data_IF_747043391180
#
_entry.id   IF_747043391180
#
_cell.length_a   1.000
_cell.length_b   1.000
_cell.length_c   1.000
_cell.angle_alpha   90.00
_cell.angle_beta   90.00
_cell.angle_gamma   90.00
#
_symmetry.space_group_name_H-M   'P 1'
#
loop_
_entity.id
_entity.type
_entity.pdbx_description
1 polymer ?
#
# COMPACT_ATOMS: atom_id res chain seq x y z
N UNK A 1 21.59 -8.99 11.22
CA UNK A 1 20.98 -8.27 10.38
C UNK A 1 22.34 -6.87 10.08
N UNK A 2 22.55 -6.54 9.00
CA UNK A 2 23.71 -5.74 8.36
C UNK A 2 23.20 -4.21 8.53
N UNK A 3 23.78 -3.44 8.47
CA UNK A 3 23.68 -1.82 9.02
C UNK A 3 22.62 -1.35 7.83
N UNK A 4 23.15 -1.99 6.70
CA UNK A 4 21.75 -1.14 5.93
C UNK A 4 20.39 -1.90 5.93
N UNK A 5 19.99 -3.18 6.46
CA UNK A 5 18.48 -3.84 7.07
C UNK A 5 18.21 -2.99 8.51
N UNK A 6 19.24 -2.62 8.89
CA UNK A 6 19.03 -2.03 10.62
C UNK A 6 18.29 -0.48 10.21
N UNK A 7 19.04 0.09 9.32
CA UNK A 7 18.66 1.48 9.17
C UNK A 7 17.41 1.23 7.89
N UNK A 8 17.43 0.84 6.97
CA UNK A 8 15.92 0.82 6.33
C UNK A 8 14.60 0.28 7.54
N UNK A 9 15.01 -0.70 8.06
CA UNK A 9 14.07 -1.35 9.27
C UNK A 9 13.47 -0.29 10.57
N UNK A 10 14.27 0.79 10.97
CA UNK A 10 14.03 1.90 11.60
C UNK A 10 13.70 3.10 10.97
N UNK A 11 14.16 3.59 9.73
CA UNK A 11 13.53 4.47 9.26
C UNK A 11 11.69 4.20 8.46
N UNK A 12 11.85 2.55 8.02
CA UNK A 12 10.68 2.69 7.77
C UNK A 12 9.61 2.24 9.08
N UNK A 13 9.77 2.01 9.80
CA UNK A 13 9.17 2.05 11.20
C UNK A 13 8.82 3.25 11.34
N UNK A 14 9.95 4.37 11.80
CA UNK A 14 9.30 5.50 12.08
C UNK A 14 8.86 6.33 11.31
N UNK A 15 9.19 6.57 9.76
CA UNK A 15 7.89 6.97 9.09
C UNK A 15 6.44 6.26 8.83
N UNK A 16 6.21 4.70 9.22
CA UNK A 16 5.05 4.23 8.73
C UNK A 16 4.41 4.60 10.36
N UNK A 17 5.00 4.30 11.17
CA UNK A 17 4.40 4.99 12.34
C UNK A 17 3.66 6.26 12.56
N UNK A 18 4.76 7.06 11.92
CA UNK A 18 4.02 8.65 11.47
C UNK A 18 2.67 8.51 10.69
N UNK A 19 3.17 7.67 9.79
CA UNK A 19 1.61 7.43 8.65
C UNK A 19 0.53 6.72 9.45
N UNK A 20 1.05 6.17 9.90
CA UNK A 20 -0.19 5.14 11.21
C UNK A 20 -1.06 6.51 11.49
N UNK A 21 -0.30 7.10 12.56
CA UNK A 21 -1.50 8.22 13.78
C UNK A 21 -1.32 9.20 13.22
N UNK A 22 -1.00 10.10 11.83
CA UNK A 22 -1.78 10.57 11.12
C UNK A 22 -2.99 9.84 10.58
N UNK A 23 -3.08 9.06 10.18
CA UNK A 23 -4.19 8.32 9.19
C UNK A 23 -4.98 7.63 10.19
N UNK A 24 -4.85 7.26 11.39
CA UNK A 24 -5.63 6.88 12.46
C UNK A 24 -6.62 8.31 13.05
N UNK A 25 -5.87 9.31 12.96
CA UNK A 25 -6.44 10.81 13.71
C UNK A 25 -7.28 11.33 12.27
N UNK A 26 -6.50 11.45 11.08
CA UNK A 26 -7.25 12.86 9.98
C UNK A 26 -7.99 11.66 8.67
N UNK A 27 -7.43 10.33 9.17
CA UNK A 27 -7.56 9.64 7.35
C UNK A 27 -6.78 9.98 6.32
N UNK A 28 -5.72 10.99 6.51
CA UNK A 28 -5.00 11.75 5.52
C UNK A 28 -3.57 11.28 6.06
N UNK A 29 -2.65 11.07 4.92
CA UNK A 29 -1.10 11.42 5.26
C UNK A 29 -0.74 12.08 4.52
N UNK A 30 0.45 13.41 4.71
CA UNK A 30 0.72 14.46 3.74
C UNK A 30 2.42 13.98 3.29
N UNK A 31 1.66 14.41 2.23
CA UNK A 31 2.90 14.20 0.70
C UNK A 31 4.33 14.31 1.16
N UNK A 32 4.74 15.40 2.15
CA UNK A 32 6.30 15.37 2.43
C UNK A 32 6.53 13.86 3.39
N UNK A 33 5.87 13.22 4.07
CA UNK A 33 6.16 12.16 4.65
C UNK A 33 6.86 11.04 3.40
N UNK A 34 5.98 11.23 2.45
CA UNK A 34 6.34 9.65 1.65
C UNK A 34 7.62 10.16 0.87
N UNK A 35 7.75 11.81 0.35
CA UNK A 35 9.11 11.92 -0.07
C UNK A 35 10.01 12.15 0.19
N UNK A 36 9.97 12.18 2.04
CA UNK A 36 10.98 11.98 2.95
C UNK A 36 11.25 10.94 2.82
N UNK A 37 10.97 9.79 3.28
CA UNK A 37 10.87 8.23 2.87
C UNK A 37 11.31 7.87 2.04
N UNK A 38 10.90 8.34 0.49
CA UNK A 38 11.70 7.62 -0.37
C UNK A 38 13.07 8.38 -0.71
N UNK A 39 13.14 9.92 -0.40
CA UNK A 39 14.55 10.57 -0.77
C UNK A 39 15.47 9.56 0.59
N UNK A 40 14.92 9.12 1.54
CA UNK A 40 16.15 8.50 2.56
C UNK A 40 16.17 6.76 2.24
N UNK A 41 15.02 6.24 1.55
CA UNK A 41 15.45 5.12 0.90
C UNK A 41 16.46 5.27 -0.39
N UNK A 42 16.42 6.18 -1.10
CA UNK A 42 17.41 6.82 -2.03
C UNK A 42 19.03 7.10 -1.81
N UNK A 43 18.83 7.54 -0.67
CA UNK A 43 20.01 7.44 -0.18
C UNK A 43 20.70 6.47 0.69
N UNK A 44 20.44 5.88 1.59
CA UNK A 44 20.33 4.23 1.63
C UNK A 44 20.52 3.69 0.86
N UNK A 45 20.22 3.71 -0.54
CA UNK A 45 20.18 2.67 -1.74
C UNK A 45 21.57 3.42 -2.26
N UNK A 46 21.78 4.37 -2.34
CA UNK A 46 22.96 4.46 -3.34
C UNK A 46 24.22 4.73 -1.98
N UNK A 47 24.01 4.63 -1.36
CA UNK A 47 24.80 4.26 -0.46
C UNK A 47 25.72 2.80 -0.26
N UNK A 48 24.28 2.29 -0.15
CA UNK A 48 24.62 0.52 -0.24
C UNK A 48 25.64 0.07 -1.70
N UNK A 49 24.98 0.92 -3.17
CA UNK A 49 25.44 0.42 -4.34
C UNK A 49 27.02 0.90 -4.88
N UNK A 50 26.94 2.22 -3.75
CA UNK A 50 28.74 2.72 -3.50
C UNK A 50 30.00 1.53 -2.72
N UNK A 51 28.83 0.89 -1.38
CA UNK A 51 29.77 0.21 -0.89
C UNK A 51 29.92 -0.67 -1.64
N UNK A 52 28.83 -1.69 -2.06
CA UNK A 52 29.17 -3.13 -2.92
C UNK A 52 29.90 -3.24 -4.46
N UNK A 53 30.17 -1.98 -4.89
CA UNK A 53 30.49 -1.44 -6.18
C UNK A 53 30.21 -1.88 -6.98
N UNK A 54 28.72 -1.52 -7.02
CA UNK A 54 27.63 -2.35 -8.16
C UNK A 54 27.68 -1.72 -9.53
N UNK A 55 27.33 -2.46 -10.52
CA UNK A 55 27.19 -2.86 -11.71
C UNK A 55 26.61 -0.99 -11.88
N UNK A 56 26.75 -0.34 -12.77
CA UNK A 56 25.86 0.57 -13.89
C UNK A 56 24.24 0.16 -14.00
N UNK A 57 24.36 -0.88 -13.89
CA UNK A 57 22.64 -1.27 -14.17
C UNK A 57 22.06 -1.28 -13.41
N UNK A 58 22.69 -1.25 -12.13
CA UNK A 58 21.99 -0.84 -10.50
C UNK A 58 21.59 0.31 -10.57
N UNK A 59 22.66 1.05 -10.77
CA UNK A 59 22.49 2.17 -10.63
C UNK A 59 21.37 3.34 -11.79
N UNK A 60 21.42 2.37 -13.05
CA UNK A 60 20.40 2.88 -14.22
C UNK A 60 18.65 2.07 -13.13
N UNK A 61 18.67 1.17 -12.83
CA UNK A 61 17.40 0.63 -12.43
C UNK A 61 16.92 1.87 -11.23
N UNK A 62 17.57 1.87 -10.08
CA UNK A 62 17.87 2.57 -9.05
C UNK A 62 17.29 3.89 -9.33
N UNK A 63 18.03 4.84 -10.55
CA UNK A 63 17.21 6.20 -11.43
C UNK A 63 16.05 5.90 -12.22
N UNK A 64 15.90 4.89 -12.54
CA UNK A 64 14.44 4.60 -13.05
C UNK A 64 13.63 4.45 -12.22
N UNK A 65 13.57 4.03 -11.15
CA UNK A 65 12.81 3.88 -9.26
C UNK A 65 12.78 5.50 -9.08
N UNK A 66 13.54 5.66 -9.14
CA UNK A 66 13.33 7.25 -8.17
C UNK A 66 12.53 8.22 -8.96
N UNK A 67 12.99 8.70 -10.39
CA UNK A 67 12.21 9.04 -11.47
C UNK A 67 10.86 9.18 -11.42
N UNK A 68 10.29 7.76 -11.48
CA UNK A 68 8.93 7.01 -11.51
C UNK A 68 8.31 7.74 -10.40
N UNK A 69 9.06 7.75 -8.91
CA UNK A 69 8.33 8.00 -7.66
C UNK A 69 8.13 9.62 -7.55
N UNK A 70 9.27 9.97 -8.02
CA UNK A 70 9.30 11.61 -8.02
C UNK A 70 8.48 12.08 -8.73
N UNK A 71 8.01 11.38 -10.54
CA UNK A 71 7.05 11.81 -10.98
C UNK A 71 5.88 11.77 -10.51
N UNK A 72 5.53 11.37 -9.38
CA UNK A 72 4.10 10.89 -9.01
C UNK A 72 3.43 12.30 -8.10
N UNK A 73 4.47 13.06 -7.51
CA UNK A 73 4.09 14.21 -6.77
C UNK A 73 4.77 15.30 -7.63
N UNK A 74 5.10 15.27 -8.83
CA UNK A 74 5.14 16.54 -9.80
C UNK A 74 4.06 16.74 -10.89
N UNK A 75 3.24 17.63 -10.71
CA UNK A 75 2.14 17.88 -11.60
C UNK A 75 1.13 16.98 -11.47
N UNK A 76 0.01 17.81 -12.44
CA UNK A 76 -1.67 16.32 -12.15
C UNK A 76 -0.92 15.35 -13.10
N UNK A 77 -1.72 14.22 -13.07
CA UNK A 77 -2.04 13.31 -13.96
C UNK A 77 -1.80 13.22 -15.03
N UNK A 78 -1.32 12.79 -15.60
CA UNK A 78 -1.60 12.48 -17.70
C UNK A 78 -2.53 12.35 -18.13
N UNK A 79 -3.46 11.72 -16.99
CA UNK A 79 -4.83 11.55 -17.69
C UNK A 79 -6.02 11.78 -16.05
N UNK A 80 -6.97 12.65 -16.50
CA UNK A 80 -7.86 12.34 -15.55
C UNK A 80 -9.21 12.37 -16.07
N UNK A 81 -10.20 12.24 -14.95
CA UNK A 81 -11.40 11.99 -15.97
C UNK A 81 -11.85 12.86 -16.80
N UNK A 82 -11.36 13.85 -16.86
CA UNK A 82 -11.58 14.83 -17.91
C UNK A 82 -10.57 14.76 -19.40
N UNK A 83 -9.80 13.58 -19.77
CA UNK A 83 -9.24 13.58 -20.46
C UNK A 83 -7.71 13.58 -20.64
N UNK A 84 -7.02 13.53 -21.76
CA UNK A 84 -5.26 13.47 -21.49
C UNK A 84 -4.53 14.96 -21.46
N UNK A 85 -3.91 14.70 -20.57
CA UNK A 85 -3.13 16.36 -20.42
C UNK A 85 -1.69 16.37 -20.91
N UNK A 86 -1.66 16.75 -22.29
CA UNK A 86 0.09 16.47 -22.12
C UNK A 86 1.08 17.52 -22.19
N UNK A 87 1.69 16.64 -20.70
CA UNK A 87 2.37 17.46 -20.05
C UNK A 87 3.57 17.39 -20.48
N UNK A 88 4.96 18.03 -21.29
CA UNK A 88 5.91 17.36 -21.79
C UNK A 88 7.04 17.46 -20.91
N UNK A 89 7.22 17.91 -19.64
CA UNK A 89 8.08 17.57 -18.68
C UNK A 89 7.88 16.21 -17.83
N UNK A 90 6.50 15.96 -17.71
CA UNK A 90 6.00 14.67 -16.87
C UNK A 90 6.17 13.45 -18.07
N UNK A 91 6.00 13.95 -19.25
CA UNK A 91 6.40 12.71 -20.38
C UNK A 91 7.86 12.52 -20.74
N UNK A 92 8.62 13.87 -20.43
CA UNK A 92 9.73 13.13 -20.97
C UNK A 92 10.66 12.83 -19.44
N UNK A 93 9.88 13.06 -18.14
CA UNK A 93 10.33 12.10 -16.94
C UNK A 93 10.17 10.46 -17.19
N UNK A 94 9.25 10.61 -17.32
CA UNK A 94 8.41 8.61 -17.90
C UNK A 94 9.33 8.39 -19.08
N UNK A 95 9.58 9.05 -20.14
CA UNK A 95 10.45 8.18 -21.32
C UNK A 95 12.30 8.18 -20.64
N UNK A 96 12.44 9.44 -20.24
CA UNK A 96 13.87 8.67 -19.58
C UNK A 96 13.85 8.16 -18.53
N UNK A 97 12.82 7.77 -17.38
CA UNK A 97 12.97 6.28 -16.16
C UNK A 97 12.97 5.45 -17.10
N UNK A 98 12.10 5.24 -18.66
CA UNK A 98 12.08 4.28 -19.64
C UNK A 98 13.49 3.37 -20.09
N UNK A 99 14.09 4.83 -20.54
CA UNK A 99 15.31 4.71 -21.34
C UNK A 99 16.33 4.07 -19.96
N UNK A 100 16.01 4.73 -18.99
CA UNK A 100 16.96 4.21 -17.94
C UNK A 100 16.61 2.58 -17.25
N UNK A 101 15.25 2.40 -17.47
CA UNK A 101 15.05 0.93 -17.55
C UNK A 101 15.90 -0.11 -18.56
N UNK A 102 15.26 0.34 -20.13
CA UNK A 102 15.64 -0.43 -21.23
C UNK A 102 17.10 -0.28 -21.63
N UNK A 103 18.39 0.60 -21.00
CA UNK A 103 19.62 0.54 -21.48
C UNK A 103 20.31 -0.36 -21.02
N UNK A 104 20.33 -1.30 -19.81
CA UNK A 104 21.44 -2.04 -19.18
C UNK A 104 20.77 -3.66 -20.12
N UNK A 105 19.67 -3.71 -20.64
CA UNK A 105 19.32 -4.77 -21.06
C UNK A 105 20.18 -4.34 -22.70
N UNK A 106 19.51 -3.62 -23.48
CA UNK A 106 19.94 -3.12 -24.65
C UNK A 106 21.19 -3.44 -24.45
N UNK A 107 22.40 -2.75 -23.58
CA UNK A 107 23.83 -3.17 -23.64
C UNK A 107 24.20 -4.52 -23.45
N UNK A 108 23.28 -5.19 -22.66
CA UNK A 108 24.06 -6.94 -21.97
C UNK A 108 22.99 -7.86 -23.11
N UNK A 109 22.00 -7.38 -23.44
CA UNK A 109 21.42 -8.71 -24.07
C UNK A 109 20.36 -9.18 -23.15
N UNK A 110 20.40 -9.10 -21.71
CA UNK A 110 19.56 -9.33 -20.75
C UNK A 110 20.01 -9.12 -19.28
N UNK A 111 18.80 -8.69 -18.64
CA UNK A 111 19.30 -8.70 -17.30
C UNK A 111 20.53 -9.43 -16.35
N UNK A 112 21.06 -8.72 -15.69
CA UNK A 112 22.24 -9.92 -15.18
C UNK A 112 21.69 -10.39 -14.10
N UNK A 113 21.92 -12.05 -14.43
CA UNK A 113 21.33 -12.81 -13.53
C UNK A 113 22.13 -13.01 -12.09
N UNK A 114 23.47 -12.20 -11.96
CA UNK A 114 24.43 -12.27 -10.61
C UNK A 114 23.94 -11.39 -9.96
N UNK A 115 23.51 -11.50 -8.32
CA UNK A 115 23.94 -10.72 -7.01
C UNK A 115 22.06 -9.96 -7.31
N UNK A 116 22.27 -8.79 -6.75
CA UNK A 116 20.95 -8.44 -6.31
C UNK A 116 20.04 -7.60 -7.46
N UNK A 117 20.96 -7.47 -8.82
CA UNK A 117 20.57 -6.49 -10.10
C UNK A 117 19.08 -7.68 -10.85
N UNK A 118 18.79 -8.29 -10.83
CA UNK A 118 17.18 -8.47 -10.70
C UNK A 118 16.22 -8.46 -10.26
N UNK A 119 16.62 -8.51 -8.82
CA UNK A 119 15.54 -7.36 -7.82
C UNK A 119 15.55 -6.40 -8.12
N UNK A 120 16.56 -5.33 -8.35
CA UNK A 120 16.53 -3.99 -8.33
C UNK A 120 15.75 -3.58 -9.94
N UNK A 121 16.33 -4.69 -10.81
CA UNK A 121 15.37 -4.51 -11.86
C UNK A 121 13.74 -4.59 -12.24
N UNK A 122 13.15 -4.94 -11.18
CA UNK A 122 11.58 -5.28 -10.60
C UNK A 122 11.34 -4.05 -9.58
N UNK A 123 12.10 -3.04 -9.71
CA UNK A 123 12.01 -2.17 -8.17
C UNK A 123 10.69 -0.70 -8.97
N UNK A 124 12.00 -0.50 -10.47
CA UNK A 124 11.06 0.62 -10.82
C UNK A 124 9.50 -0.04 -11.76
N UNK A 125 9.44 -1.45 -11.73
CA UNK A 125 8.50 -2.25 -12.42
C UNK A 125 7.22 -2.07 -11.89
N UNK A 126 8.00 -2.50 -10.39
CA UNK A 126 6.64 -2.40 -9.07
C UNK A 126 5.87 -0.80 -9.06
N UNK A 127 6.91 0.14 -9.30
CA UNK A 127 6.48 1.74 -9.28
C UNK A 127 4.95 1.72 -9.97
N UNK A 128 5.22 1.29 -11.17
CA UNK A 128 4.50 1.34 -12.11
C UNK A 128 3.40 0.49 -11.89
N UNK A 129 3.81 -0.71 -11.83
CA UNK A 129 2.44 -1.92 -10.78
C UNK A 129 1.96 -0.81 -10.01
N UNK A 130 2.40 -0.54 -8.72
CA UNK A 130 1.41 0.49 -7.43
C UNK A 130 0.57 1.70 -8.27
N UNK A 131 1.64 2.63 -9.59
CA UNK A 131 0.45 3.54 -10.38
C UNK A 131 -0.81 2.85 -10.67
N UNK A 132 -0.36 1.51 -11.46
CA UNK A 132 -1.69 0.83 -12.35
C UNK A 132 -2.86 0.27 -11.45
N UNK A 133 -2.70 -0.45 -10.42
CA UNK A 133 -3.52 -0.61 -8.77
C UNK A 133 -3.99 0.56 -8.37
N UNK A 134 -3.45 1.50 -8.14
CA UNK A 134 -3.97 3.06 -8.21
C UNK A 134 -4.99 3.44 -8.64
N UNK A 135 -4.90 3.55 -10.22
CA UNK A 135 -5.49 4.04 -10.91
C UNK A 135 -6.76 2.71 -11.86
N UNK A 136 -6.39 1.71 -11.14
CA UNK A 136 -7.77 0.77 -11.48
C UNK A 136 -8.79 0.09 -10.59
N UNK A 137 -8.27 1.40 -9.38
CA UNK A 137 -9.13 1.50 -8.38
C UNK A 137 -9.08 0.27 -7.46
N UNK A 138 -8.30 -1.03 -7.79
CA UNK A 138 -7.67 -1.82 -6.52
C UNK A 138 -7.01 -1.61 -5.03
N UNK A 139 -6.27 -0.24 -5.50
CA UNK A 139 -5.58 0.24 -4.44
C UNK A 139 -6.12 1.95 -4.39
N UNK A 140 -7.60 1.66 -3.43
CA UNK A 140 -8.55 2.54 -3.18
C UNK A 140 -7.86 4.00 -3.02
N UNK A 141 -6.49 3.83 -1.91
CA UNK A 141 -5.96 5.27 -1.23
C UNK A 141 -4.88 5.34 -1.93
N UNK A 142 -4.60 6.87 -2.21
CA UNK A 142 -3.26 7.78 -3.01
C UNK A 142 -2.82 7.81 -1.58
N UNK A 143 -2.35 7.72 -0.55
CA UNK A 143 -1.57 7.48 0.77
C UNK A 143 -1.00 6.22 0.25
N UNK A 144 -1.80 5.50 0.30
CA UNK A 144 -1.17 3.63 0.43
C UNK A 144 -0.70 3.45 -0.71
N UNK A 145 -0.69 3.71 -2.22
CA UNK A 145 -0.11 3.96 -3.24
C UNK A 145 1.31 4.50 -2.84
N UNK A 146 1.56 5.68 -2.51
CA UNK A 146 2.69 6.83 -2.32
C UNK A 146 3.31 5.96 -1.02
N UNK A 147 3.02 5.28 -0.18
CA UNK A 147 3.57 4.53 0.76
C UNK A 147 4.31 2.96 0.11
N UNK A 148 3.66 2.59 -0.30
CA UNK A 148 4.07 1.31 -0.85
C UNK A 148 5.16 1.22 -2.08
N UNK A 149 5.04 2.64 -3.02
CA UNK A 149 6.31 2.96 -3.70
C UNK A 149 7.39 3.82 -2.86
N UNK A 150 7.31 4.53 -1.97
CA UNK A 150 8.41 4.64 -0.93
C UNK A 150 9.44 3.59 -0.20
N UNK A 151 8.44 2.23 0.29
CA UNK A 151 8.85 1.39 0.52
C UNK A 151 9.64 0.84 -0.25
N UNK A 152 9.37 0.72 -1.73
CA UNK A 152 9.94 0.03 -2.66
C UNK A 152 11.11 0.48 -2.87
N UNK A 153 11.34 1.84 -2.79
CA UNK A 153 12.51 3.03 -3.03
C UNK A 153 13.72 2.52 -1.16
N UNK A 154 13.14 2.18 -0.22
CA UNK A 154 13.60 2.04 0.73
C UNK A 154 14.48 0.64 0.80
N UNK A 155 13.36 -0.79 0.25
CA UNK A 155 13.76 -1.86 0.89
C UNK A 155 13.51 -2.26 -0.84
N UNK A 156 14.61 -1.93 -1.71
CA UNK A 156 14.41 -2.50 -3.46
C UNK A 156 14.46 -3.99 -3.29
N UNK A 157 15.07 -4.86 -2.64
CA UNK A 157 16.06 -6.02 -2.15
C UNK A 157 15.45 -6.52 -0.96
N UNK A 158 15.21 -7.73 -0.99
CA UNK A 158 14.98 -8.56 0.87
C UNK A 158 16.67 -8.60 1.41
N UNK A 159 15.81 -7.86 2.16
CA UNK A 159 17.09 -7.38 3.63
C UNK A 159 17.67 -8.82 4.48
N UNK A 160 19.05 -8.76 4.33
CA UNK A 160 19.51 -9.33 5.24
C UNK A 160 19.74 -9.17 6.88
N UNK A 161 18.60 -9.76 7.17
CA UNK A 161 18.46 -9.71 8.59
C UNK A 161 18.22 -11.21 9.50
N UNK A 162 19.34 -11.48 9.46
CA UNK A 162 19.97 -12.86 9.95
C UNK A 162 19.52 -12.65 11.19
N UNK A 163 18.82 -13.09 12.44
CA UNK A 163 18.10 -14.69 12.48
C UNK A 163 16.88 -14.40 11.56
N UNK A 164 16.80 -13.24 11.29
CA UNK A 164 14.90 -12.98 10.49
C UNK A 164 15.14 -12.79 8.81
N UNK A 165 14.26 -13.68 8.43
CA UNK A 165 13.03 -13.35 8.60
C UNK A 165 12.68 -15.41 9.30
N UNK A 166 11.67 -15.54 10.07
CA UNK A 166 11.48 -16.64 10.42
C UNK A 166 11.18 -17.77 9.44
N UNK A 167 10.69 -17.24 8.51
CA UNK A 167 9.82 -18.12 7.56
C UNK A 167 10.76 -18.14 6.59
N UNK A 168 11.77 -18.87 5.92
CA UNK A 168 12.28 -19.23 4.66
C UNK A 168 11.49 -19.90 3.92
N UNK A 169 11.53 -19.04 2.43
CA UNK A 169 11.16 -19.97 1.59
C UNK A 169 12.38 -21.25 1.25
N UNK A 170 11.81 -22.09 0.45
CA UNK A 170 12.34 -23.19 -0.23
C UNK A 170 13.65 -22.52 -1.39
N UNK A 171 14.45 -23.08 -0.87
CA UNK A 171 15.86 -22.77 -1.92
C UNK A 171 15.43 -22.67 -3.36
N UNK A 172 14.75 -23.79 -3.66
CA UNK A 172 14.69 -24.11 -5.26
C UNK A 172 13.90 -23.01 -5.69
N UNK A 173 12.89 -22.22 -4.91
CA UNK A 173 11.98 -21.22 -5.41
C UNK A 173 11.86 -19.84 -4.85
N UNK A 174 12.93 -19.57 -3.58
CA UNK A 174 13.48 -18.36 -3.38
C UNK A 174 14.02 -17.57 -4.68
N UNK A 175 15.25 -17.71 -5.21
CA UNK A 175 15.09 -16.59 -6.27
C UNK A 175 14.44 -16.26 -7.67
N UNK A 176 13.43 -17.08 -7.32
CA UNK A 176 12.21 -16.34 -8.43
C UNK A 176 11.03 -16.10 -7.49
N UNK A 177 11.04 -16.59 -6.23
CA UNK A 177 10.33 -15.65 -5.58
C UNK A 177 10.66 -13.68 -5.40
N UNK A 178 11.77 -13.86 -5.08
CA UNK A 178 12.58 -12.48 -4.93
C UNK A 178 12.19 -11.31 -5.82
N UNK A 179 12.50 -12.24 -7.41
CA UNK A 179 12.07 -10.92 -8.57
C UNK A 179 10.91 -10.98 -8.49
N UNK A 180 9.47 -12.27 -8.89
CA UNK A 180 8.20 -11.92 -8.81
C UNK A 180 7.60 -11.04 -7.85
N UNK A 181 8.05 -11.34 -6.42
CA UNK A 181 7.40 -10.66 -5.17
C UNK A 181 8.44 -10.10 -4.68
N UNK A 182 8.65 -8.46 -5.25
CA UNK A 182 9.45 -7.93 -4.22
C UNK A 182 9.57 -7.54 -3.14
N UNK A 183 9.91 -6.98 -2.23
CA UNK A 183 9.82 -6.79 -0.49
C UNK A 183 8.90 -6.10 -0.37
N UNK A 184 8.28 -4.52 -1.45
CA UNK A 184 7.26 -4.05 -0.97
C UNK A 184 5.78 -4.42 -1.27
N UNK A 185 6.24 -5.88 -2.35
CA UNK A 185 4.63 -6.84 -2.37
C UNK A 185 4.51 -7.61 -1.19
N UNK A 186 5.36 -7.98 -0.26
CA UNK A 186 5.35 -9.03 0.96
C UNK A 186 4.57 -7.95 1.61
N UNK A 187 5.31 -6.94 1.70
CA UNK A 187 4.26 -5.87 3.19
C UNK A 187 3.15 -5.48 2.51
N UNK A 188 2.59 -5.30 1.57
CA UNK A 188 1.59 -5.20 1.18
C UNK A 188 0.74 -6.28 1.12
N UNK A 189 0.88 -7.84 0.90
CA UNK A 189 0.16 -8.88 1.35
C UNK A 189 0.05 -9.35 2.33
N UNK A 190 1.12 -9.12 3.64
CA UNK A 190 1.33 -9.20 4.83
C UNK A 190 0.03 -8.07 5.42
N UNK A 191 -0.21 -6.84 5.18
CA UNK A 191 -0.71 -5.80 5.51
C UNK A 191 -2.39 -6.54 5.47
N UNK A 192 -2.70 -7.07 3.95
CA UNK A 192 -4.19 -7.61 3.47
C UNK A 192 -4.40 -8.40 4.33
N UNK A 193 -3.03 -9.76 4.84
CA UNK A 193 -3.29 -10.75 5.43
C UNK A 193 -4.01 -10.05 7.21
N UNK A 194 -3.15 -9.40 7.57
CA UNK A 194 -3.36 -8.59 8.85
C UNK A 194 -4.82 -7.82 8.67
N UNK A 195 -5.29 -6.96 7.53
CA UNK A 195 -6.63 -6.27 7.70
C UNK A 195 -7.87 -7.44 7.58
N UNK A 196 -7.78 -8.82 7.27
CA UNK A 196 -8.65 -9.91 7.33
C UNK A 196 -9.26 -10.30 8.99
N UNK A 197 -7.84 -9.44 9.91
CA UNK A 197 -8.69 -9.30 11.12
C UNK A 197 -9.64 -8.79 11.09
N UNK A 198 -9.60 -6.91 10.84
CA UNK A 198 -10.74 -6.42 10.82
C UNK A 198 -12.44 -6.69 10.85
N UNK A 199 -12.67 -7.77 9.87
CA UNK A 199 -13.96 -8.39 9.57
C UNK A 199 -14.25 -8.60 10.53
N UNK A 200 -13.25 -9.85 11.06
CA UNK A 200 -13.38 -10.69 12.15
C UNK A 200 -13.83 -10.00 13.94
N UNK A 201 -13.16 -8.77 13.63
CA UNK A 201 -13.02 -7.86 15.11
C UNK A 201 -14.54 -7.73 14.91
N UNK A 202 -15.15 -7.13 14.32
CA UNK A 202 -16.23 -6.26 13.83
C UNK A 202 -17.69 -7.29 13.94
N UNK A 203 -17.30 -8.22 13.49
CA UNK A 203 -18.18 -9.44 13.82
C UNK A 203 -18.38 -9.57 15.29
N UNK A 204 -17.43 -9.95 15.72
CA UNK A 204 -17.36 -10.20 17.33
C UNK A 204 -17.94 -9.26 17.96
N UNK A 205 -17.44 -7.74 17.62
CA UNK A 205 -17.59 -6.38 18.36
C UNK A 205 -19.41 -6.80 18.20
N UNK A 206 -19.95 -6.89 17.38
CA UNK A 206 -21.81 -7.35 17.36
C UNK A 206 -22.12 -8.08 17.44
N UNK A 207 -21.47 -9.24 17.63
CA UNK A 207 -22.18 -10.43 18.11
C UNK A 207 -21.96 -10.22 19.86
N UNK A 208 -20.76 -9.26 20.14
CA UNK A 208 -21.35 -9.27 22.14
C UNK A 208 -22.10 -7.97 22.11
N UNK A 209 -22.66 -7.36 21.07
CA UNK A 209 -23.47 -6.10 21.44
C UNK A 209 -25.22 -7.17 21.02
N UNK A 210 -25.23 -8.19 20.65
CA UNK A 210 -26.10 -9.40 19.96
C UNK A 210 -26.98 -8.53 18.66
N UNK A 211 -26.12 -7.74 18.01
CA UNK A 211 -26.35 -7.25 16.87
C UNK A 211 -26.22 -8.17 15.47
N UNK A 212 -26.23 -9.57 15.57
CA UNK A 212 -26.19 -10.85 14.43
C UNK A 212 -26.83 -10.28 13.10
N UNK A 213 -26.71 -9.08 12.01
CA UNK A 213 -27.24 -9.08 11.03
C UNK A 213 -25.92 -9.63 9.81
N UNK A 214 -26.22 -10.56 9.27
CA UNK A 214 -25.04 -10.95 8.13
C UNK A 214 -25.56 -10.36 7.06
N UNK A 215 -24.55 -10.11 5.59
CA UNK A 215 -23.47 -9.70 6.07
C UNK A 215 -22.14 -8.79 7.00
N UNK A 216 -23.62 -7.67 7.04
CA UNK A 216 -23.17 -6.61 7.13
C UNK A 216 -22.51 -6.23 8.81
N UNK A 217 -22.64 -7.36 9.67
CA UNK A 217 -21.98 -7.54 10.76
C UNK A 217 -20.80 -7.79 10.44
N UNK A 218 -19.90 -7.89 9.68
CA UNK A 218 -18.87 -8.25 9.60
C UNK A 218 -17.87 -7.10 8.69
N UNK A 219 -18.99 -6.30 8.43
CA UNK A 219 -18.43 -4.78 7.60
C UNK A 219 -18.80 -3.79 8.10
N UNK A 220 -19.75 -3.48 9.36
CA UNK A 220 -19.93 -2.45 9.74
C UNK A 220 -20.29 -2.61 11.68
N UNK A 221 -21.56 -1.36 11.71
CA UNK A 221 -21.39 -1.74 13.25
C UNK A 221 -23.21 -0.76 13.42
N UNK A 222 -23.73 -0.79 14.24
CA UNK A 222 -24.95 -0.16 14.36
C UNK A 222 -24.23 1.19 15.24
N UNK A 223 -24.52 2.30 14.97
CA UNK A 223 -24.73 3.56 15.48
C UNK A 223 -25.85 4.51 15.67
N UNK A 224 -25.95 5.61 16.65
CA UNK A 224 -26.83 6.70 16.63
C UNK A 224 -26.40 7.22 15.36
N UNK A 225 -28.06 8.11 15.12
CA UNK A 225 -27.74 8.89 13.67
C UNK A 225 -27.75 10.17 14.56
N UNK A 226 -27.84 10.46 16.02
CA UNK A 226 -27.84 11.92 16.15
C UNK A 226 -26.01 12.11 16.61
N UNK A 227 -25.24 10.83 16.81
CA UNK A 227 -24.39 11.15 17.06
C UNK A 227 -23.34 10.09 16.21
N UNK A 228 -23.36 10.23 14.99
CA UNK A 228 -22.64 9.56 13.80
C UNK A 228 -21.27 10.00 13.84
N UNK A 229 -20.10 8.52 13.89
CA UNK A 229 -18.92 8.67 14.21
C UNK A 229 -18.43 9.41 12.57
N UNK A 230 -17.10 10.40 13.18
CA UNK A 230 -17.02 11.06 12.04
C UNK A 230 -16.32 10.29 10.61
N UNK A 231 -15.33 9.10 10.97
CA UNK A 231 -14.92 8.45 10.42
C UNK A 231 -15.49 6.85 10.37
N UNK A 232 -16.94 7.21 9.71
CA UNK A 232 -17.94 5.75 9.32
C UNK A 232 -18.42 6.48 8.19
N UNK A 233 -18.61 5.53 7.51
CA UNK A 233 -20.02 5.47 5.97
C UNK A 233 -21.42 5.55 6.52
N UNK A 234 -22.23 5.45 6.17
CA UNK A 234 -23.66 5.20 6.77
C UNK A 234 -23.74 3.87 5.42
N UNK A 235 -24.54 2.98 5.88
CA UNK A 235 -24.67 2.16 4.94
C UNK A 235 -25.98 1.49 5.04
N UNK A 236 -27.08 2.27 5.83
CA UNK A 236 -28.57 2.25 5.25
C UNK A 236 -28.65 3.78 4.30
N UNK A 237 -29.72 3.52 3.64
CA UNK A 237 -30.47 4.36 3.06
C UNK A 237 -32.22 4.48 2.41
N UNK A 238 -33.13 5.12 2.91
CA UNK A 238 -34.23 5.25 2.21
C UNK A 238 -34.32 6.02 0.83
N UNK A 239 -34.48 5.16 0.02
CA UNK A 239 -34.99 5.81 -1.91
C UNK A 239 -35.67 6.76 -1.64
N UNK A 240 -36.07 7.13 -2.82
CA UNK A 240 -37.28 8.43 -2.70
C UNK A 240 -38.27 7.49 -3.33
N UNK A 241 -38.32 6.32 -3.22
CA UNK A 241 -39.42 5.25 -3.61
C UNK A 241 -40.38 4.62 -1.87
N UNK A 242 -39.80 5.29 -0.79
CA UNK A 242 -39.47 5.10 0.47
C UNK A 242 -38.74 3.32 0.72
N UNK A 243 -38.07 3.12 -0.35
CA UNK A 243 -37.35 1.16 0.17
C UNK A 243 -36.46 1.69 1.32
N UNK A 244 -36.27 0.98 2.33
CA UNK A 244 -35.26 0.50 3.04
C UNK A 244 -34.16 -0.42 2.34
N UNK A 245 -32.84 0.34 1.88
CA UNK A 245 -31.47 -0.30 1.62
C UNK A 245 -30.64 -0.30 2.66
N UNK A 246 -30.28 -1.15 2.32
CA UNK A 246 -28.45 -1.77 2.56
C UNK A 246 -27.23 -1.92 1.67
N UNK A 247 -26.69 -0.61 1.58
CA UNK A 247 -25.77 -0.14 0.45
C UNK A 247 -24.50 -1.23 1.09
N UNK A 248 -23.61 -2.30 1.22
CA UNK A 248 -22.74 -2.79 1.98
C UNK A 248 -21.36 -1.77 1.66
N UNK A 249 -21.25 -1.43 0.41
CA UNK A 249 -19.94 -0.71 -0.24
C UNK A 249 -20.27 1.03 -0.26
N UNK A 250 -20.73 1.61 0.44
CA UNK A 250 -21.71 3.09 0.53
C UNK A 250 -19.96 3.70 -0.52
N UNK A 251 -20.57 4.59 -1.44
CA UNK A 251 -19.28 5.44 -2.30
C UNK A 251 -19.06 6.71 -1.45
N UNK A 252 -17.56 6.89 -2.02
CA UNK A 252 -16.97 7.85 -1.33
C UNK A 252 -17.76 9.45 -1.46
N UNK A 253 -18.12 10.24 -0.95
CA UNK A 253 -18.22 12.04 -1.01
C UNK A 253 -20.01 11.76 -1.16
N UNK A 254 -20.20 10.87 -0.79
CA UNK A 254 -22.05 10.93 -1.05
C UNK A 254 -22.09 11.92 0.18
N UNK A 255 -23.15 12.63 0.39
CA UNK A 255 -23.36 13.57 1.63
C UNK A 255 -24.63 13.15 2.08
N UNK A 256 -24.22 12.39 3.14
CA UNK A 256 -24.93 11.55 4.27
C UNK A 256 -26.53 12.45 4.96
N UNK A 257 -26.30 13.47 4.76
CA UNK A 257 -27.25 14.99 5.71
C UNK A 257 -28.41 14.20 4.95
N UNK A 258 -28.40 14.16 3.46
CA UNK A 258 -30.12 13.85 2.99
C UNK A 258 -30.72 12.08 3.54
N UNK A 259 -29.54 11.53 3.23
CA UNK A 259 -30.50 10.26 3.74
C UNK A 259 -30.25 9.59 5.67
N UNK A 260 -29.40 10.58 6.34
CA UNK A 260 -29.89 10.79 7.94
C UNK A 260 -31.30 11.54 7.78
N UNK A 261 -31.59 12.13 7.07
CA UNK A 261 -33.14 13.08 7.06
C UNK A 261 -33.97 12.34 7.26
N UNK A 262 -34.39 11.48 5.76
CA UNK A 262 -35.25 10.12 5.48
C UNK A 262 -35.09 9.46 6.57
N UNK A 263 -34.00 8.55 6.77
CA UNK A 263 -33.85 7.41 7.78
C UNK A 263 -34.47 8.36 9.02
N UNK A 264 -34.25 9.41 9.67
CA UNK A 264 -34.94 9.70 11.19
C UNK A 264 -36.31 10.31 10.48
N UNK A 265 -37.00 10.39 9.53
CA UNK A 265 -38.37 10.63 9.22
C UNK A 265 -39.45 9.18 9.17
N UNK A 266 -38.33 8.40 8.74
CA UNK A 266 -38.98 7.01 9.02
C UNK A 266 -38.39 6.17 10.74
N UNK A 267 -38.44 7.17 11.69
CA UNK A 267 -38.44 6.83 12.49
C UNK A 267 -37.13 5.64 12.88
N UNK A 268 -36.38 5.87 12.00
CA UNK A 268 -35.00 4.85 12.45
C UNK A 268 -33.99 6.13 13.52
N UNK A 269 -33.72 5.05 14.52
CA UNK A 269 -32.75 5.66 15.50
C UNK A 269 -31.38 5.24 15.32
N UNK A 270 -31.22 4.02 15.26
CA UNK A 270 -29.71 3.61 15.00
C UNK A 270 -29.88 3.16 13.56
N UNK A 271 -28.33 3.23 12.71
CA UNK A 271 -28.32 2.77 11.59
C UNK A 271 -27.03 1.83 11.71
N UNK A 272 -27.15 0.93 10.18
CA UNK A 272 -25.73 0.39 9.99
C UNK A 272 -24.95 1.81 9.31
N UNK A 273 -23.19 1.13 9.81
CA UNK A 273 -22.05 2.23 9.19
C UNK A 273 -20.78 1.25 9.47
N UNK A 274 -20.16 1.58 8.14
CA UNK A 274 -19.01 0.66 8.15
C UNK A 274 -17.87 1.55 8.27
N UNK A 275 -16.84 1.43 8.91
CA UNK A 275 -15.90 2.63 9.29
C UNK A 275 -14.90 2.28 8.77
N UNK A 276 -14.30 3.87 8.46
CA UNK A 276 -13.08 4.33 7.48
C UNK A 276 -11.80 3.35 7.93
N UNK A 277 -11.65 2.22 7.13
CA UNK A 277 -10.48 1.82 7.89
C UNK A 277 -8.95 2.16 7.83
N UNK A 278 -8.21 2.90 8.46
CA UNK A 278 -7.03 3.24 8.52
C UNK A 278 -5.76 2.01 8.29
N UNK A 279 -5.91 2.32 6.67
CA UNK A 279 -5.18 1.04 6.01
C UNK A 279 -3.27 1.44 6.04
N UNK A 280 -2.69 2.17 7.14
CA UNK A 280 -1.34 2.52 7.23
C UNK A 280 -1.30 1.88 8.59
N UNK A 281 -2.12 1.31 9.27
CA UNK A 281 -1.79 0.38 10.68
C UNK A 281 -1.45 -1.33 10.26
N UNK A 282 -2.73 -1.78 9.54
CA UNK A 282 -1.83 -2.71 8.85
C UNK A 282 -0.54 -2.91 8.23
N UNK A 283 -0.56 -1.61 7.59
CA UNK A 283 0.51 -1.46 6.54
C UNK A 283 2.18 -1.43 7.31
N UNK A 284 2.08 -0.91 8.61
CA UNK A 284 2.99 -0.78 9.53
C UNK A 284 2.72 -2.69 10.06
N UNK A 285 2.04 -2.77 10.29
CA UNK A 285 2.54 -4.09 11.07
C UNK A 285 2.36 -5.11 10.19
N UNK A 286 2.43 -5.23 8.76
CA UNK A 286 2.80 -5.82 7.34
C UNK A 286 4.26 -5.93 7.08
N UNK A 287 4.49 -4.34 7.31
CA UNK A 287 6.06 -3.81 7.44
C UNK A 287 7.43 -4.88 8.28
N UNK A 288 6.76 -4.50 9.33
CA UNK A 288 7.70 -5.44 10.30
C UNK A 288 7.34 -7.03 10.52
N UNK A 289 6.23 -7.68 9.98
CA UNK A 289 6.46 -8.77 9.74
C UNK A 289 6.73 -9.08 8.42
N UNK A 290 7.09 -8.82 7.53
CA UNK A 290 8.02 -8.88 6.33
C UNK A 290 9.50 -8.69 6.61
N UNK A 291 9.90 -7.80 7.52
CA UNK A 291 11.37 -7.89 8.18
C UNK A 291 11.23 -9.20 9.31
N UNK A 292 10.24 -9.52 9.85
CA UNK A 292 10.39 -10.39 11.35
C UNK A 292 10.18 -11.73 10.76
N UNK A 293 9.41 -11.69 10.13
CA UNK A 293 8.33 -13.27 10.03
C UNK A 293 8.47 -13.51 8.68
N UNK A 294 8.62 -12.78 7.88
CA UNK A 294 8.59 -12.95 6.29
C UNK A 294 7.78 -13.00 5.50
N UNK A 295 7.31 -13.56 4.29
CA UNK A 295 6.54 -13.38 3.54
C UNK A 295 4.92 -14.61 4.72
N UNK A 296 4.17 -13.99 4.98
CA UNK A 296 2.91 -14.91 5.61
C UNK A 296 2.48 -16.15 4.13
N UNK A 297 2.01 -15.60 3.12
CA UNK A 297 1.74 -16.49 2.45
C UNK A 297 2.38 -17.34 1.96
N UNK A 298 3.91 -17.68 2.01
CA UNK A 298 4.50 -19.32 2.43
C UNK A 298 4.00 -20.01 2.97
N UNK A 299 3.72 -19.41 4.60
CA UNK A 299 3.31 -20.09 5.43
C UNK A 299 1.52 -20.72 5.09
N UNK A 300 1.11 -19.77 4.30
CA UNK A 300 -0.25 -19.98 4.49
C UNK A 300 -0.40 -21.26 3.28
N UNK A 301 0.16 -21.20 2.29
CA UNK A 301 0.42 -22.40 1.20
C UNK A 301 1.22 -23.12 1.33
N UNK A 302 1.46 -23.48 2.54
CA UNK A 302 2.87 -24.50 3.11
C UNK A 302 3.98 -24.67 2.42
N UNK A 303 4.32 -23.36 1.62
CA UNK A 303 5.65 -23.28 1.04
C UNK A 303 6.60 -22.71 1.89
N UNK A 304 6.85 -22.43 3.35
CA UNK A 304 7.09 -21.77 4.27
C UNK A 304 7.43 -22.76 5.14
N UNK A 305 9.16 -23.02 5.44
CA UNK A 305 9.98 -23.36 6.33
C UNK A 305 10.25 -23.29 7.78
#
# INVERSE_FOLDING_TARGET
>A
MDAFAATRLAAGTAFLVVAAASDFRTRRVRDPLWIGLGTLGLVVLASQLVVESAPWSAWSFAGSAALLFYAVFFGRPLTEEDGFHARPVRIALFLVAGVMWIAPLAVTGAVPATGSTPAMASTPVMIVVYQALYRLRVLHGGADAKGLMAITLLVPTYPNALPFPLLVADPRVDSALRIVFPFSLVVWVDAAIVSLAIPVGLFIFNALRRDFAIPQAFLGYRARLDALPTHAWLMERITPRGEHVLVLFPKRGENPADDIARLRAAGVDRAWVTPKTPFMVPLLIGFLLAFLVGNLLLAVLGLGR
#
